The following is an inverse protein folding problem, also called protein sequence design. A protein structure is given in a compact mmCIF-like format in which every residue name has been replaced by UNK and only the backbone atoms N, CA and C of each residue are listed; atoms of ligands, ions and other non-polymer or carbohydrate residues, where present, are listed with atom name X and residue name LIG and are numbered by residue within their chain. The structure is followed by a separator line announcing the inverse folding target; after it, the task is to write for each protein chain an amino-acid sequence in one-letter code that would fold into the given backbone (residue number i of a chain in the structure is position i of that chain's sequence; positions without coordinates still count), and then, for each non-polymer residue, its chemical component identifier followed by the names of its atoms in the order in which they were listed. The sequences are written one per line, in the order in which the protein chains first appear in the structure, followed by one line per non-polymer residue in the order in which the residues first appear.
data_IF_713786604751
#
_entry.id   IF_713786604751
#
_cell.length_a   1.000
_cell.length_b   1.000
_cell.length_c   1.000
_cell.angle_alpha   90.00
_cell.angle_beta   90.00
_cell.angle_gamma   90.00
#
_symmetry.space_group_name_H-M   'P 1'
#
loop_
_entity.id
_entity.type
_entity.pdbx_description
1 polymer ?
#
# COMPACT_ATOMS: atom_id res chain seq x y z
N UNK A 1 18.20 23.11 4.56
CA UNK A 1 17.52 21.96 4.83
C UNK A 1 18.30 20.82 4.02
N UNK A 2 19.16 19.83 4.64
CA UNK A 2 19.69 18.79 4.47
C UNK A 2 18.96 17.52 4.00
N UNK A 3 18.84 16.87 2.93
CA UNK A 3 18.00 15.93 2.64
C UNK A 3 18.70 14.40 2.52
N UNK A 4 18.71 13.59 3.17
CA UNK A 4 19.67 12.23 3.03
C UNK A 4 18.85 10.79 2.70
N UNK A 5 19.41 9.79 2.97
CA UNK A 5 18.36 8.91 2.61
C UNK A 5 18.21 8.31 4.14
N UNK A 6 16.83 7.25 4.53
CA UNK A 6 16.13 7.15 6.11
C UNK A 6 17.91 5.77 6.45
N UNK A 7 18.01 5.81 7.32
CA UNK A 7 18.50 5.24 8.25
C UNK A 7 18.23 4.31 9.11
N UNK A 8 18.20 2.86 9.18
CA UNK A 8 17.74 1.99 10.42
C UNK A 8 17.46 3.09 11.98
N UNK A 9 18.32 3.96 12.37
CA UNK A 9 18.44 5.08 13.62
C UNK A 9 17.04 5.54 13.56
N UNK A 10 16.65 5.95 12.26
CA UNK A 10 15.64 7.22 12.12
C UNK A 10 14.16 6.42 12.32
N UNK A 11 13.90 5.12 11.93
CA UNK A 11 12.67 4.50 12.42
C UNK A 11 11.49 4.76 13.62
N UNK A 12 11.98 5.43 15.02
CA UNK A 12 11.39 5.64 15.58
C UNK A 12 11.18 7.05 15.50
N UNK A 13 11.67 8.01 15.31
CA UNK A 13 11.88 9.74 14.73
C UNK A 13 10.77 9.81 13.71
N UNK A 14 10.78 8.73 12.50
CA UNK A 14 9.65 8.36 11.53
C UNK A 14 8.29 8.05 12.22
N UNK A 15 8.11 6.80 13.30
CA UNK A 15 7.07 6.78 13.92
C UNK A 15 6.58 8.04 14.73
N UNK A 16 7.17 8.51 15.10
CA UNK A 16 6.86 9.64 16.12
C UNK A 16 6.33 11.16 15.01
N UNK A 17 6.87 10.80 13.52
CA UNK A 17 5.93 11.94 12.67
C UNK A 17 4.59 11.12 12.28
N UNK A 18 4.69 9.86 12.04
CA UNK A 18 3.20 9.09 11.49
C UNK A 18 2.45 9.42 12.98
N UNK A 19 2.89 9.05 14.28
CA UNK A 19 1.89 9.29 15.41
C UNK A 19 1.03 10.93 15.31
N UNK A 20 2.13 11.72 15.23
CA UNK A 20 2.03 13.37 14.74
C UNK A 20 0.65 13.59 14.02
N UNK A 21 0.58 12.84 12.27
CA UNK A 21 -0.89 12.97 11.66
C UNK A 21 -2.01 12.14 11.88
N UNK A 22 -1.95 11.52 12.74
CA UNK A 22 -2.58 10.68 13.28
C UNK A 22 -2.63 8.83 12.08
N UNK A 23 -1.37 8.71 11.84
CA UNK A 23 -1.41 7.58 11.10
C UNK A 23 -1.04 6.57 11.48
N UNK A 24 -1.03 5.29 10.87
CA UNK A 24 -0.53 4.34 11.90
C UNK A 24 1.17 3.96 11.62
N UNK A 25 1.52 3.32 13.03
CA UNK A 25 3.20 3.49 13.10
C UNK A 25 3.42 2.16 12.88
N UNK A 26 4.92 2.00 12.45
CA UNK A 26 5.28 0.62 11.59
C UNK A 26 6.57 -0.22 12.80
N UNK A 27 5.72 -1.46 13.16
CA UNK A 27 6.69 -2.09 14.13
C UNK A 27 8.45 -2.23 13.46
N UNK A 28 9.29 -2.63 14.36
CA UNK A 28 10.57 -2.78 13.90
C UNK A 28 10.61 -4.26 12.85
N UNK A 29 9.73 -5.21 12.96
CA UNK A 29 9.57 -6.23 12.11
C UNK A 29 9.01 -5.86 10.77
N UNK A 30 8.42 -4.12 11.00
CA UNK A 30 7.81 -4.16 9.83
C UNK A 30 8.39 -2.86 8.99
N UNK A 31 9.56 -2.64 9.65
CA UNK A 31 10.72 -1.63 8.78
C UNK A 31 11.75 -2.49 8.39
N UNK A 32 12.24 -3.69 8.71
CA UNK A 32 12.72 -5.15 8.26
C UNK A 32 11.93 -5.53 7.85
N UNK A 33 10.73 -5.83 7.35
CA UNK A 33 9.93 -6.48 6.19
C UNK A 33 10.37 -5.38 5.07
N UNK A 34 9.75 -4.19 4.97
CA UNK A 34 10.64 -3.06 3.90
C UNK A 34 11.58 -3.06 3.31
N UNK A 35 12.57 -3.37 4.29
CA UNK A 35 14.11 -3.45 3.74
C UNK A 35 14.53 -4.41 3.11
N UNK A 36 13.75 -5.48 3.27
CA UNK A 36 13.58 -6.74 2.75
C UNK A 36 13.07 -6.62 2.18
N UNK A 37 12.66 -6.20 0.99
CA UNK A 37 11.69 -5.96 -0.49
C UNK A 37 12.97 -6.45 -1.80
N UNK A 38 12.61 -7.15 -2.33
CA UNK A 38 13.16 -7.99 -3.23
C UNK A 38 13.50 -6.79 -4.66
N UNK A 39 12.52 -6.13 -4.74
CA UNK A 39 13.03 -5.31 -6.10
C UNK A 39 13.96 -3.94 -5.78
N UNK A 40 13.82 -3.85 -4.45
CA UNK A 40 14.61 -2.53 -4.25
C UNK A 40 15.58 -3.04 -3.82
N UNK A 41 16.28 -4.21 -3.38
CA UNK A 41 17.72 -4.64 -3.28
C UNK A 41 18.68 -4.87 -4.80
N UNK A 42 17.66 -5.49 -5.95
CA UNK A 42 18.17 -5.31 -7.33
C UNK A 42 18.36 -3.86 -7.70
N UNK A 43 18.42 -2.72 -7.58
CA UNK A 43 18.29 -1.42 -8.16
C UNK A 43 19.11 -0.43 -6.30
N UNK A 44 19.64 -1.11 -5.30
CA UNK A 44 20.14 -0.34 -4.78
C UNK A 44 19.34 0.69 -4.01
N UNK A 45 18.13 0.56 -4.19
CA UNK A 45 17.68 2.17 -3.83
C UNK A 45 17.45 2.20 -2.24
N UNK A 46 17.48 3.57 -2.05
CA UNK A 46 17.45 3.50 -0.63
C UNK A 46 16.00 3.11 0.16
N UNK A 47 15.23 2.93 1.34
CA UNK A 47 13.83 3.10 1.82
C UNK A 47 13.38 4.28 1.86
N UNK A 48 13.48 5.33 1.88
CA UNK A 48 13.22 6.42 1.49
C UNK A 48 14.18 8.08 1.77
N UNK A 49 13.98 9.03 2.32
CA UNK A 49 14.80 10.52 2.23
C UNK A 49 13.99 10.52 3.80
N UNK A 50 15.01 11.52 4.44
CA UNK A 50 14.13 12.17 5.15
C UNK A 50 14.79 13.98 5.08
N UNK A 51 14.43 14.83 5.44
CA UNK A 51 14.95 16.27 5.88
C UNK A 51 15.08 16.43 7.02
N UNK A 52 16.70 16.49 7.58
CA UNK A 52 16.57 16.71 9.24
C UNK A 52 16.78 17.86 9.65
N UNK A 53 16.87 18.06 11.00
CA UNK A 53 17.38 19.21 11.54
C UNK A 53 18.67 19.54 11.65
N UNK A 54 19.19 19.98 12.53
CA UNK A 54 20.60 20.93 13.08
C UNK A 54 21.49 19.39 13.49
N UNK A 55 20.66 18.87 14.25
CA UNK A 55 21.17 17.76 14.89
C UNK A 55 21.10 16.04 14.27
N UNK A 56 21.19 16.40 12.82
CA UNK A 56 20.96 15.33 11.98
C UNK A 56 19.99 14.55 12.30
N UNK A 57 18.23 14.98 12.68
CA UNK A 57 17.20 14.54 13.23
C UNK A 57 15.85 14.32 12.54
N UNK A 58 15.02 13.55 11.68
CA UNK A 58 14.04 13.82 11.21
C UNK A 58 13.35 14.41 11.72
N UNK A 59 13.05 15.75 10.65
CA UNK A 59 12.13 16.46 10.89
C UNK A 59 10.58 16.60 9.78
N UNK A 60 11.20 15.57 8.40
CA UNK A 60 9.86 15.51 7.89
C UNK A 60 10.46 14.25 6.72
N UNK A 61 9.33 13.54 5.92
CA UNK A 61 10.19 12.32 5.69
C UNK A 61 9.58 12.00 4.48
N UNK A 62 9.90 11.24 3.46
CA UNK A 62 9.25 10.42 2.14
C UNK A 62 9.79 9.23 2.13
N UNK A 63 9.03 8.33 2.07
CA UNK A 63 9.21 6.62 2.40
C UNK A 63 9.02 6.19 0.62
N UNK A 64 9.99 5.05 0.21
CA UNK A 64 10.06 4.88 -0.84
C UNK A 64 9.74 3.27 -1.06
N UNK A 65 9.03 2.67 -1.71
CA UNK A 65 8.59 1.33 -2.19
C UNK A 65 8.82 1.08 -3.87
N UNK A 66 9.66 0.15 -3.88
CA UNK A 66 10.02 0.29 -5.17
C UNK A 66 9.43 -1.49 -5.65
N UNK A 67 8.99 -1.35 -6.88
CA UNK A 67 8.48 -2.38 -7.45
C UNK A 67 8.78 -2.92 -8.67
N UNK A 68 9.40 -4.40 -8.66
CA UNK A 68 9.49 -4.70 -9.82
C UNK A 68 8.12 -5.45 -11.15
N UNK A 69 8.60 -4.95 -12.00
CA UNK A 69 7.21 -5.21 -12.99
C UNK A 69 8.10 -6.16 -14.37
N UNK A 70 7.21 -6.59 -15.41
CA UNK A 70 7.66 -7.49 -16.29
C UNK A 70 7.48 -7.22 -17.49
N UNK A 71 8.10 -6.91 -18.91
CA UNK A 71 7.67 -6.62 -20.30
C UNK A 71 8.50 -7.29 -20.67
N UNK A 72 7.52 -8.53 -21.95
CA UNK A 72 7.98 -9.09 -23.05
C UNK A 72 9.37 -9.81 -22.61
N UNK A 73 9.23 -10.28 -21.11
CA UNK A 73 10.18 -11.42 -20.30
C UNK A 73 11.57 -10.28 -19.86
N UNK A 74 11.51 -8.78 -20.18
CA UNK A 74 12.16 -8.05 -18.99
C UNK A 74 12.15 -7.76 -17.55
N UNK A 75 12.63 -7.34 -17.00
CA UNK A 75 12.50 -6.96 -15.57
C UNK A 75 13.16 -5.41 -15.62
N UNK A 76 11.93 -4.73 -15.21
CA UNK A 76 11.85 -3.23 -15.18
C UNK A 76 11.47 -2.71 -13.72
N UNK A 77 11.94 -1.66 -13.36
CA UNK A 77 11.52 -1.49 -11.77
C UNK A 77 11.42 0.06 -11.70
N UNK A 78 10.03 0.15 -10.74
CA UNK A 78 9.34 1.45 -10.46
C UNK A 78 9.45 1.57 -9.07
N UNK A 79 9.14 3.21 -8.73
CA UNK A 79 9.27 3.16 -7.45
C UNK A 79 7.75 4.10 -7.26
N UNK A 80 7.27 3.65 -6.51
CA UNK A 80 6.04 4.79 -5.20
C UNK A 80 6.64 5.04 -3.92
N UNK A 81 6.41 6.43 -4.12
CA UNK A 81 6.38 7.44 -2.94
C UNK A 81 5.19 7.18 -2.52
N UNK A 82 5.49 7.11 -0.76
CA UNK A 82 4.37 6.91 0.02
C UNK A 82 4.86 7.42 1.47
N UNK A 83 3.77 8.05 2.56
CA UNK A 83 4.34 8.37 3.81
C UNK A 83 4.99 9.79 3.44
N UNK A 84 4.35 10.37 2.77
CA UNK A 84 4.63 11.69 2.89
C UNK A 84 4.64 12.64 3.97
N UNK A 85 5.70 12.99 4.38
CA UNK A 85 5.04 14.08 5.90
C UNK A 85 5.93 14.71 6.00
N UNK A 86 5.15 16.24 6.28
CA UNK A 86 6.18 17.56 5.80
C UNK A 86 5.01 18.40 7.36
N UNK A 87 5.46 18.26 8.42
CA UNK A 87 5.27 18.98 9.16
C UNK A 87 5.27 20.64 9.06
N UNK A 88 4.38 21.35 9.35
CA UNK A 88 4.22 22.75 8.62
C UNK A 88 5.34 23.60 8.83
N UNK A 89 5.64 23.16 10.54
CA UNK A 89 7.23 24.41 10.82
C UNK A 89 8.20 24.13 9.76
N UNK A 90 8.20 23.10 8.94
CA UNK A 90 9.65 22.29 8.20
C UNK A 90 8.57 23.03 6.41
N UNK A 91 7.83 23.85 6.48
CA UNK A 91 7.20 24.26 5.15
C UNK A 91 8.45 24.21 3.85
N UNK A 92 8.20 23.53 3.32
CA UNK A 92 9.43 23.79 1.91
C UNK A 92 10.27 22.42 1.67
N UNK A 93 10.17 21.76 2.79
CA UNK A 93 11.18 20.55 2.74
C UNK A 93 10.71 19.22 1.83
N UNK A 94 9.00 19.82 1.36
CA UNK A 94 8.51 18.30 0.11
C UNK A 94 9.23 18.52 -1.02
N UNK A 95 9.94 19.91 -1.03
CA UNK A 95 10.13 20.47 -2.50
C UNK A 95 11.61 19.31 -2.21
N UNK A 96 12.36 19.26 -1.24
CA UNK A 96 13.72 18.54 -1.36
C UNK A 96 13.41 16.68 -1.68
N UNK A 97 12.39 16.45 -0.90
CA UNK A 97 12.24 15.33 -0.71
C UNK A 97 11.51 14.58 -1.91
N UNK A 98 10.92 15.45 -2.56
CA UNK A 98 10.28 14.90 -3.76
C UNK A 98 11.37 14.78 -5.08
N UNK A 99 11.75 15.73 -4.97
CA UNK A 99 13.25 15.74 -5.82
C UNK A 99 13.92 14.45 -5.69
N UNK A 100 14.70 14.56 -4.46
CA UNK A 100 15.17 13.18 -4.41
C UNK A 100 14.89 12.00 -4.68
N UNK A 101 13.30 11.42 -4.49
CA UNK A 101 12.40 10.45 -4.64
C UNK A 101 12.85 10.53 -6.56
N UNK A 102 12.25 11.60 -6.73
CA UNK A 102 12.61 11.55 -8.55
C UNK A 102 13.89 11.35 -9.11
N UNK A 103 14.74 11.54 -8.54
CA UNK A 103 16.14 11.64 -9.01
C UNK A 103 17.33 9.91 -8.84
N UNK A 104 15.86 9.26 -8.83
CA UNK A 104 16.57 7.44 -8.11
C UNK A 104 16.79 7.16 -10.27
N UNK A 105 18.11 6.80 -9.64
CA UNK A 105 18.33 6.10 -10.80
C UNK A 105 18.20 4.75 -11.48
N UNK A 106 18.06 4.14 -12.70
CA UNK A 106 17.58 3.10 -12.82
C UNK A 106 16.25 2.21 -12.61
N UNK A 107 15.17 3.53 -12.72
CA UNK A 107 13.70 3.05 -12.34
C UNK A 107 12.99 3.74 -14.02
N UNK A 108 12.60 2.93 -14.50
CA UNK A 108 11.40 3.30 -15.70
C UNK A 108 10.33 4.48 -14.81
N UNK A 109 9.94 3.97 -14.34
CA UNK A 109 9.00 4.94 -13.12
C UNK A 109 9.15 5.41 -12.25
N UNK A 110 8.40 6.69 -11.24
CA UNK A 110 8.12 6.86 -10.69
C UNK A 110 6.65 7.57 -10.21
N UNK A 111 5.95 6.83 -9.33
CA UNK A 111 4.20 7.49 -9.24
C UNK A 111 4.24 7.13 -7.50
N UNK A 112 3.10 7.76 -7.53
CA UNK A 112 2.22 7.68 -5.78
C UNK A 112 0.56 7.34 -6.40
N UNK A 113 0.36 6.62 -5.56
CA UNK A 113 -0.85 5.75 -5.28
C UNK A 113 -2.12 6.53 -4.99
N UNK A 114 -1.57 7.54 -3.60
CA UNK A 114 -2.53 8.13 -2.86
C UNK A 114 -2.09 9.55 -2.67
N UNK A 115 -1.87 10.15 -3.78
CA UNK A 115 -1.46 11.95 -3.53
C UNK A 115 -3.26 12.67 -3.16
N UNK A 116 -2.90 13.26 -1.74
CA UNK A 116 -3.79 13.79 -1.67
C UNK A 116 -3.97 15.69 -1.83
N UNK A 117 -4.92 16.36 -1.84
CA UNK A 117 -5.09 17.33 -1.89
C UNK A 117 -3.79 18.65 -1.64
N UNK A 118 -3.06 17.98 -0.55
CA UNK A 118 -2.38 18.69 -0.08
C UNK A 118 -0.83 18.79 -0.86
N UNK A 119 -0.60 17.08 -1.43
CA UNK A 119 0.60 16.51 -1.66
C UNK A 119 0.52 16.85 -3.72
N UNK A 120 -0.88 16.83 -4.23
CA UNK A 120 -0.96 16.78 -5.23
C UNK A 120 0.17 17.93 -6.26
N UNK A 121 -0.72 18.82 -5.97
CA UNK A 121 0.25 20.53 -6.63
C UNK A 121 1.47 20.29 -6.13
N UNK A 122 2.50 19.42 -5.50
CA UNK A 122 3.46 19.71 -5.00
C UNK A 122 4.36 18.63 -5.95
N UNK A 123 3.95 17.03 -6.75
CA UNK A 123 4.16 16.14 -7.27
C UNK A 123 3.69 17.09 -9.10
N UNK A 124 2.63 17.95 -9.31
CA UNK A 124 2.38 18.25 -10.27
C UNK A 124 3.78 19.19 -10.64
N UNK A 125 3.82 20.38 -9.79
CA UNK A 125 5.33 21.05 -10.04
C UNK A 125 6.64 20.33 -9.81
N UNK A 126 6.25 19.08 -10.49
CA UNK A 126 7.80 18.27 -10.27
C UNK A 126 7.72 17.82 -11.16
N UNK A 127 6.49 17.46 -11.87
CA UNK A 127 6.53 17.03 -13.46
C UNK A 127 5.52 15.94 -13.40
N UNK A 128 4.76 15.18 -12.69
CA UNK A 128 4.32 13.99 -12.56
C UNK A 128 3.20 14.41 -12.93
N UNK A 129 2.13 13.71 -13.44
CA UNK A 129 0.82 13.46 -14.49
C UNK A 129 -0.43 12.82 -13.72
N UNK A 130 -1.15 13.61 -13.54
CA UNK A 130 -2.14 12.46 -13.11
C UNK A 130 -2.54 10.97 -14.27
N UNK A 131 -2.65 9.95 -14.17
CA UNK A 131 -2.60 8.80 -14.58
C UNK A 131 -3.80 7.72 -14.00
N UNK A 132 -4.69 7.10 -15.27
CA UNK A 132 -5.34 7.62 -16.63
C UNK A 132 -5.75 8.99 -15.94
N UNK A 133 -5.59 10.11 -17.13
CA UNK A 133 -6.37 11.12 -16.76
C UNK A 133 -7.58 11.14 -16.17
N UNK A 134 -8.63 10.10 -16.73
CA UNK A 134 -9.71 10.77 -16.50
C UNK A 134 -10.35 9.30 -15.64
N UNK A 135 -9.42 8.73 -14.71
CA UNK A 135 -10.04 7.50 -13.70
C UNK A 135 -8.92 7.43 -12.74
N UNK A 136 -8.03 8.32 -12.69
CA UNK A 136 -7.25 8.34 -11.50
C UNK A 136 -7.56 8.33 -10.09
N UNK A 137 -8.32 9.22 -10.19
CA UNK A 137 -9.27 9.27 -8.85
C UNK A 137 -10.25 8.98 -8.35
N UNK A 138 -10.87 7.57 -9.29
CA UNK A 138 -11.90 6.86 -9.28
C UNK A 138 -12.25 6.06 -8.11
N UNK A 139 -12.54 6.09 -6.92
CA UNK A 139 -12.99 5.43 -5.55
C UNK A 139 -13.97 4.89 -5.78
N UNK A 140 -14.23 3.63 -5.66
CA UNK A 140 -15.76 2.47 -6.05
C UNK A 140 -16.05 2.37 -3.86
N UNK A 141 -16.15 2.99 -3.22
CA UNK A 141 -16.80 2.33 -1.88
C UNK A 141 -18.00 1.54 -2.06
N UNK A 142 -18.33 0.82 -1.30
CA UNK A 142 -19.44 -0.05 -0.52
C UNK A 142 -19.50 -0.18 1.31
N UNK A 143 -20.49 0.66 1.10
CA UNK A 143 -21.20 0.31 3.05
C UNK A 143 -21.34 -1.00 3.12
N UNK A 144 -20.58 -1.75 3.75
CA UNK A 144 -21.33 -3.19 4.04
C UNK A 144 -21.88 -3.04 5.81
N UNK A 145 -21.17 -2.07 6.38
CA UNK A 145 -21.87 -2.02 7.31
C UNK A 145 -22.04 -0.83 8.23
N UNK A 146 -23.14 -0.36 7.77
CA UNK A 146 -23.67 1.08 8.25
C UNK A 146 -23.39 1.47 10.03
N UNK A 147 -23.50 -0.07 10.50
CA UNK A 147 -23.95 1.02 11.99
C UNK A 147 -22.09 0.99 12.10
N UNK A 148 -21.23 -0.08 12.10
CA UNK A 148 -19.94 0.30 12.09
C UNK A 148 -19.47 2.20 11.22
N UNK A 149 -20.06 2.34 10.20
CA UNK A 149 -19.52 3.50 9.64
C UNK A 149 -20.35 5.01 10.52
N UNK A 150 -21.13 4.31 11.22
CA UNK A 150 -22.01 5.73 12.32
C UNK A 150 -21.13 5.63 13.16
N UNK A 151 -20.86 4.61 14.04
CA UNK A 151 -20.07 4.67 15.25
C UNK A 151 -18.80 5.51 14.78
N UNK A 152 -18.37 4.82 14.01
CA UNK A 152 -16.86 5.79 13.42
C UNK A 152 -16.77 7.23 13.83
N UNK A 153 -17.54 7.95 13.08
CA UNK A 153 -18.19 9.02 12.73
C UNK A 153 -18.47 10.04 14.13
N UNK A 154 -19.45 9.19 15.02
CA UNK A 154 -19.50 9.65 16.44
C UNK A 154 -17.95 9.67 17.15
N UNK A 155 -17.59 8.82 17.58
CA UNK A 155 -16.51 8.04 17.85
C UNK A 155 -15.46 9.67 17.26
N UNK A 156 -14.97 9.23 16.16
CA UNK A 156 -14.19 9.97 15.55
C UNK A 156 -14.78 12.09 15.98
N UNK A 157 -15.47 12.38 16.32
CA UNK A 157 -16.34 13.85 16.33
C UNK A 157 -15.47 13.60 18.14
N UNK A 158 -15.87 12.45 19.10
CA UNK A 158 -15.64 12.59 20.62
C UNK A 158 -13.24 12.65 20.33
N UNK A 159 -13.17 11.69 19.51
CA UNK A 159 -11.48 11.49 20.27
C UNK A 159 -11.32 12.89 19.73
N UNK A 160 -11.55 13.83 18.34
CA UNK A 160 -10.83 14.81 18.33
C UNK A 160 -10.60 16.39 18.91
N UNK A 161 -11.57 15.99 20.22
CA UNK A 161 -11.43 16.72 21.33
C UNK A 161 -10.61 16.53 22.78
N UNK A 162 -9.84 15.75 22.48
CA UNK A 162 -8.90 14.98 23.19
C UNK A 162 -7.74 15.06 22.56
N UNK A 163 -6.54 15.08 23.87
CA UNK A 163 -4.95 14.95 23.11
C UNK A 163 -5.01 13.66 22.53
N UNK A 164 -3.80 13.83 21.06
CA UNK A 164 -3.80 13.06 19.91
C UNK A 164 -3.13 11.83 20.44
N UNK A 165 -2.21 11.94 21.40
CA UNK A 165 -1.66 10.46 22.13
C UNK A 165 -3.02 9.45 23.03
N UNK A 166 -3.66 10.43 23.55
CA UNK A 166 -4.92 9.66 24.19
C UNK A 166 -5.91 9.29 23.20
N UNK A 167 -6.31 9.89 22.43
CA UNK A 167 -7.43 9.88 20.97
C UNK A 167 -6.51 8.72 20.48
N UNK A 168 -5.20 8.25 20.26
CA UNK A 168 -4.41 7.67 19.44
C UNK A 168 -4.80 5.98 20.00
N UNK A 169 -4.51 5.89 21.28
CA UNK A 169 -4.84 4.66 21.95
C UNK A 169 -6.14 4.80 22.10
N UNK A 170 -7.12 5.40 22.22
CA UNK A 170 -9.06 4.85 22.61
C UNK A 170 -8.67 4.64 21.10
N UNK A 171 -8.33 5.17 19.88
CA UNK A 171 -9.45 5.32 18.85
C UNK A 171 -8.74 3.90 18.14
N UNK A 172 -7.63 3.37 18.57
CA UNK A 172 -7.32 2.21 17.93
C UNK A 172 -7.82 0.90 18.41
N UNK A 173 -8.38 1.23 20.08
CA UNK A 173 -8.98 0.07 20.58
C UNK A 173 -10.39 0.15 20.02
N UNK A 174 -11.23 0.89 20.29
CA UNK A 174 -12.56 1.29 19.62
C UNK A 174 -12.60 0.69 18.37
N UNK A 175 -12.21 1.67 17.73
CA UNK A 175 -12.18 1.63 16.02
C UNK A 175 -11.65 -0.09 15.21
N UNK A 176 -11.08 -0.84 16.31
CA UNK A 176 -10.53 -2.77 15.50
C UNK A 176 -11.30 -3.07 16.44
N UNK A 177 -12.40 -2.41 17.56
CA UNK A 177 -13.31 -3.74 18.52
C UNK A 177 -14.09 -5.15 17.48
N UNK A 178 -14.46 -4.92 16.54
CA UNK A 178 -15.02 -5.64 15.83
C UNK A 178 -13.57 -7.00 14.81
N UNK A 179 -12.71 -6.42 14.45
CA UNK A 179 -11.57 -7.23 13.61
C UNK A 179 -11.48 -8.23 14.29
N UNK A 180 -11.81 -8.69 15.49
CA UNK A 180 -11.50 -10.18 16.32
C UNK A 180 -12.66 -10.96 15.55
N UNK A 181 -14.16 -10.81 14.95
CA UNK A 181 -14.79 -11.62 14.49
C UNK A 181 -14.33 -12.04 13.05
N UNK A 182 -13.87 -13.21 12.91
CA UNK A 182 -14.23 -13.65 10.69
C UNK A 182 -14.95 -13.34 10.42
N UNK A 183 -15.35 -12.83 9.02
CA UNK A 183 -16.17 -12.89 8.25
C UNK A 183 -16.51 -14.13 7.85
N UNK A 184 -17.77 -14.73 7.64
CA UNK A 184 -18.36 -15.36 6.95
C UNK A 184 -18.48 -15.43 5.69
N UNK A 185 -17.17 -15.52 4.57
CA UNK A 185 -17.17 -15.37 3.26
C UNK A 185 -18.11 -16.17 2.21
N UNK A 186 -19.09 -15.70 1.85
CA UNK A 186 -20.20 -16.22 0.87
C UNK A 186 -19.10 -16.00 -0.95
N UNK A 187 -18.39 -17.35 -0.79
CA UNK A 187 -17.72 -16.98 -2.19
C UNK A 187 -18.32 -17.29 -3.21
N UNK A 188 -18.72 -16.47 -4.53
CA UNK A 188 -19.15 -16.77 -5.76
C UNK A 188 -18.42 -18.24 -6.44
N UNK A 189 -19.74 -18.73 -7.61
CA UNK A 189 -19.05 -20.47 -8.32
C UNK A 189 -17.67 -19.44 -8.68
N UNK A 190 -16.73 -20.97 -8.28
CA UNK A 190 -15.30 -20.64 -9.23
C UNK A 190 -14.20 -19.79 -7.96
N UNK A 191 -15.06 -19.05 -7.34
CA UNK A 191 -13.60 -18.38 -6.09
C UNK A 191 -13.90 -19.07 -4.59
N UNK A 192 -12.21 -18.79 -4.28
CA UNK A 192 -12.08 -19.67 -3.47
C UNK A 192 -10.54 -18.72 -2.79
N UNK A 193 -10.56 -19.23 -1.51
CA UNK A 193 -9.02 -18.30 -1.04
C UNK A 193 -7.78 -19.28 -1.48
N UNK A 194 -7.16 -18.24 -2.00
CA UNK A 194 -5.71 -19.46 -2.41
C UNK A 194 -4.89 -18.88 -0.92
N UNK A 195 -4.11 -20.30 -0.91
CA UNK A 195 -3.34 -20.87 0.19
C UNK A 195 -1.78 -21.22 -0.26
N UNK A 196 -1.86 -21.99 -1.59
CA UNK A 196 -0.58 -22.64 -2.04
C UNK A 196 -0.29 -21.74 -2.89
N UNK A 197 1.06 -21.29 -2.60
CA UNK A 197 1.86 -20.25 -3.64
C UNK A 197 3.55 -20.25 -3.75
N UNK A 198 3.37 -22.27 -3.65
CA UNK A 198 4.41 -22.44 -4.38
C UNK A 198 4.71 -22.49 -5.99
N UNK A 199 5.83 -22.69 -6.20
CA UNK A 199 6.37 -22.21 -7.89
C UNK A 199 5.30 -23.43 -8.75
N UNK A 200 5.27 -24.63 -8.42
CA UNK A 200 4.85 -25.83 -8.76
C UNK A 200 3.11 -25.86 -8.85
N UNK A 201 2.33 -24.81 -8.21
CA UNK A 201 1.16 -24.86 -7.65
C UNK A 201 0.16 -24.17 -8.62
N UNK A 202 -1.27 -24.44 -8.83
CA UNK A 202 -1.96 -23.88 -9.50
C UNK A 202 -1.90 -22.15 -9.87
N UNK A 203 -1.53 -21.45 -8.77
CA UNK A 203 -0.88 -20.16 -9.07
C UNK A 203 0.08 -19.58 -9.38
N UNK A 204 1.37 -20.40 -9.69
CA UNK A 204 2.75 -20.56 -10.11
C UNK A 204 2.76 -20.46 -11.66
N UNK A 205 1.29 -22.00 -12.00
CA UNK A 205 1.04 -22.07 -13.36
C UNK A 205 0.24 -21.05 -14.19
N UNK A 206 -0.81 -20.12 -13.57
CA UNK A 206 -1.54 -18.38 -13.38
C UNK A 206 -0.09 -17.93 -13.78
N UNK A 207 0.62 -17.69 -12.86
CA UNK A 207 1.89 -16.50 -12.96
C UNK A 207 2.81 -16.75 -14.46
N UNK A 208 2.78 -17.80 -14.29
CA UNK A 208 3.69 -18.07 -15.76
C UNK A 208 2.77 -17.66 -16.93
N UNK A 209 1.82 -18.17 -17.05
CA UNK A 209 0.63 -17.76 -18.40
C UNK A 209 0.63 -15.82 -18.15
N UNK A 210 0.06 -15.22 -17.24
CA UNK A 210 -0.35 -14.30 -17.04
C UNK A 210 1.07 -13.42 -17.41
N UNK A 211 2.63 -13.40 -17.00
CA UNK A 211 3.41 -12.75 -17.28
C UNK A 211 4.28 -12.80 -18.89
N UNK A 212 3.53 -13.81 -19.62
CA UNK A 212 3.75 -13.97 -20.79
C UNK A 212 2.85 -13.07 -22.18
N UNK A 213 1.79 -12.98 -21.62
CA UNK A 213 1.47 -11.52 -21.88
C UNK A 213 2.16 -9.94 -22.22
N UNK A 214 1.53 -9.83 -23.72
CA UNK A 214 2.11 -8.59 -23.91
C UNK A 214 1.93 -7.27 -23.76
N UNK A 215 1.54 -6.73 -22.38
CA UNK A 215 1.67 -5.41 -21.46
C UNK A 215 2.90 -5.83 -20.00
N UNK A 216 2.78 -4.14 -19.94
CA UNK A 216 3.91 -4.18 -18.40
C UNK A 216 2.98 -4.35 -17.41
N UNK A 217 3.23 -5.64 -16.17
CA UNK A 217 2.53 -6.02 -15.05
C UNK A 217 3.67 -5.90 -14.13
N UNK A 218 2.91 -5.65 -13.32
CA UNK A 218 3.90 -5.45 -11.75
C UNK A 218 4.00 -7.04 -11.48
N UNK A 219 5.32 -7.81 -10.77
CA UNK A 219 5.78 -8.62 -10.36
C UNK A 219 4.72 -9.38 -9.41
N UNK A 220 4.13 -10.56 -9.56
CA UNK A 220 3.53 -11.32 -8.84
C UNK A 220 3.65 -12.28 -8.62
N UNK A 221 5.20 -12.87 -9.00
CA UNK A 221 5.75 -14.12 -9.18
C UNK A 221 5.27 -14.60 -7.38
N UNK A 222 4.98 -15.53 -6.86
CA UNK A 222 4.75 -16.56 -6.16
C UNK A 222 5.87 -16.20 -4.46
N UNK A 223 7.18 -15.62 -4.87
CA UNK A 223 7.78 -15.20 -3.91
C UNK A 223 7.92 -14.02 -3.39
N UNK A 224 7.74 -13.30 -4.72
CA UNK A 224 7.18 -12.00 -4.40
C UNK A 224 5.93 -11.80 -3.65
N UNK A 225 4.69 -12.55 -4.16
CA UNK A 225 3.49 -12.36 -3.12
C UNK A 225 3.56 -12.98 -1.86
N UNK A 226 4.61 -13.98 -1.65
CA UNK A 226 4.55 -14.58 -0.06
C UNK A 226 5.51 -13.68 0.78
N UNK A 227 6.25 -12.60 0.09
CA UNK A 227 6.85 -11.64 0.99
C UNK A 227 5.45 -10.56 1.06
N UNK A 228 4.55 -10.14 0.02
CA UNK A 228 3.90 -9.12 0.46
C UNK A 228 2.91 -9.79 1.49
N UNK A 229 2.43 -10.74 1.34
CA UNK A 229 1.63 -11.19 2.82
C UNK A 229 2.23 -11.71 3.83
N UNK A 230 3.17 -11.82 3.71
CA UNK A 230 4.00 -11.50 5.04
C UNK A 230 4.46 -10.22 5.54
N UNK A 231 3.72 -9.13 5.40
CA UNK A 231 4.06 -7.58 6.30
C UNK A 231 3.47 -8.06 8.16
N UNK A 232 4.05 -7.84 8.64
CA UNK A 232 4.19 -8.30 10.23
C UNK A 232 3.10 -7.09 11.11
N UNK A 233 3.23 -5.28 9.87
CA UNK A 233 2.03 -4.73 10.58
C UNK A 233 0.59 -5.07 9.78
N UNK A 234 0.48 -5.90 9.13
CA UNK A 234 -1.01 -6.16 8.78
C UNK A 234 -1.82 -6.14 9.76
N UNK A 235 -2.92 -5.12 10.06
CA UNK A 235 -3.83 -5.35 11.55
C UNK A 235 -4.60 -6.93 11.19
N UNK A 236 -4.95 -7.54 9.92
CA UNK A 236 -5.47 -8.93 9.50
C UNK A 236 -4.56 -9.16 8.49
N UNK A 237 -4.51 -10.60 8.41
CA UNK A 237 -4.35 -11.35 7.58
C UNK A 237 -5.07 -11.25 6.04
N UNK A 238 -4.16 -10.97 4.75
CA UNK A 238 -5.13 -10.08 3.79
C UNK A 238 -5.36 -11.80 3.21
N UNK A 239 -6.78 -11.12 2.24
CA UNK A 239 -7.43 -11.97 1.75
C UNK A 239 -7.45 -11.96 0.60
N UNK A 240 -6.42 -13.40 0.68
CA UNK A 240 -5.90 -13.76 -1.21
C UNK A 240 -7.41 -14.48 -1.53
N UNK A 241 -7.54 -14.18 -2.92
CA UNK A 241 -9.04 -14.79 -3.02
C UNK A 241 -8.19 -15.36 -4.92
N UNK A 242 -8.67 -16.51 -5.64
CA UNK A 242 -8.58 -16.87 -6.99
C UNK A 242 -9.93 -17.02 -7.76
N UNK A 243 -10.18 -16.71 -8.91
CA UNK A 243 -11.14 -17.51 -9.84
C UNK A 243 -10.51 -18.28 -10.51
N UNK A 244 -11.57 -19.66 -10.93
CA UNK A 244 -11.20 -20.68 -11.41
C UNK A 244 -12.13 -20.71 -12.89
N UNK A 245 -11.75 -21.15 -13.80
CA UNK A 245 -12.57 -21.68 -14.31
C UNK A 245 -11.95 -23.25 -14.75
N UNK A 246 -13.02 -23.91 -15.24
CA UNK A 246 -12.26 -25.80 -16.01
C UNK A 246 -10.81 -25.96 -15.18
N UNK A 247 -11.07 -25.93 -13.79
CA UNK A 247 -9.67 -25.77 -12.95
C UNK A 247 -8.62 -25.32 -13.23
N UNK A 248 -8.75 -24.00 -13.41
CA UNK A 248 -7.50 -23.18 -13.96
C UNK A 248 -8.11 -21.48 -13.66
N UNK A 249 -6.99 -21.80 -12.91
CA UNK A 249 -7.11 -20.04 -11.87
C UNK A 249 -6.86 -19.14 -13.25
N UNK A 250 -7.70 -18.03 -13.25
CA UNK A 250 -7.44 -17.46 -14.30
C UNK A 250 -7.61 -15.52 -14.13
N UNK A 251 -8.04 -15.76 -12.58
CA UNK A 251 -7.93 -14.14 -11.73
C UNK A 251 -7.58 -14.50 -10.82
N UNK A 252 -7.03 -13.69 -9.88
CA UNK A 252 -6.86 -12.87 -8.28
C UNK A 252 -7.37 -11.60 -7.99
N UNK A 253 -7.76 -11.57 -6.67
CA UNK A 253 -7.86 -10.30 -5.84
C UNK A 253 -6.57 -10.75 -4.15
N UNK A 254 -6.43 -9.40 -4.60
CA UNK A 254 -6.06 -9.11 -3.07
C UNK A 254 -6.69 -8.07 -2.14
N UNK A 255 -7.12 -8.32 -1.21
CA UNK A 255 -7.66 -7.28 -0.27
C UNK A 255 -6.89 -7.33 1.36
N UNK A 256 -6.93 -6.41 1.62
CA UNK A 256 -5.89 -6.28 3.12
C UNK A 256 -7.37 -4.86 3.83
N UNK A 257 -6.92 -5.30 5.12
CA UNK A 257 -7.73 -4.01 6.06
C UNK A 257 -6.73 -3.52 6.20
N UNK A 258 -7.37 -2.13 6.18
CA UNK A 258 -6.78 -0.90 6.16
C UNK A 258 -7.52 0.26 6.73
N UNK A 259 -6.62 1.20 7.13
CA UNK A 259 -6.90 2.58 7.90
C UNK A 259 -6.32 3.64 7.55
N UNK A 260 -7.04 4.67 6.89
CA UNK A 260 -6.07 5.41 6.41
C UNK A 260 -5.96 6.36 7.40
N UNK A 261 -6.45 6.56 8.56
CA UNK A 261 -6.47 7.37 10.02
C UNK A 261 -6.82 6.29 11.24
N UNK A 262 -5.76 6.66 12.56
CA UNK A 262 -6.23 5.78 13.39
C UNK A 262 -7.58 5.84 13.80
N UNK A 263 -8.17 6.88 13.90
CA UNK A 263 -10.04 7.25 14.07
C UNK A 263 -10.80 7.45 13.22
N UNK A 264 -9.99 6.49 12.01
CA UNK A 264 -11.03 5.87 10.99
C UNK A 264 -11.96 4.37 10.79
N UNK A 265 -12.96 3.92 10.67
CA UNK A 265 -13.25 2.78 10.63
C UNK A 265 -12.21 1.96 9.90
N UNK A 266 -11.85 0.74 10.19
CA UNK A 266 -11.15 -0.44 8.80
C UNK A 266 -12.51 -0.59 7.96
N UNK A 267 -11.61 -0.24 6.81
CA UNK A 267 -12.22 -0.62 5.57
C UNK A 267 -11.08 -1.71 4.87
N UNK A 268 -11.91 -2.82 4.11
CA UNK A 268 -11.20 -3.85 3.39
C UNK A 268 -11.08 -3.32 1.91
N UNK A 269 -9.32 -2.94 1.64
CA UNK A 269 -9.42 -2.73 0.26
C UNK A 269 -8.98 -3.57 -0.62
N UNK A 270 -9.44 -3.72 -1.73
CA UNK A 270 -8.85 -4.60 -2.92
C UNK A 270 -7.64 -3.65 -3.29
N UNK A 271 -6.41 -4.02 -3.55
CA UNK A 271 -5.30 -3.38 -3.61
C UNK A 271 -4.53 -4.34 -4.80
N UNK A 272 -4.99 -5.24 -5.41
CA UNK A 272 -4.67 -6.40 -6.59
C UNK A 272 -6.08 -6.77 -6.73
N UNK A 273 -5.62 -6.50 -8.24
CA UNK A 273 -7.24 -7.18 -9.19
C UNK A 273 -6.56 -7.18 -10.41
N UNK A 274 -6.42 -8.46 -11.00
CA UNK A 274 -5.38 -9.17 -11.49
C UNK A 274 -5.91 -10.40 -12.82
N UNK A 275 -6.17 -10.36 -14.09
CA UNK A 275 -6.65 -11.46 -14.48
C UNK A 275 -6.02 -11.96 -16.00
N UNK A 276 -6.08 -12.97 -16.66
CA UNK A 276 -5.02 -13.23 -17.81
C UNK A 276 -6.78 -12.30 -18.92
N UNK A 277 -5.89 -11.80 -20.04
CA UNK A 277 -6.75 -10.84 -20.79
C UNK A 277 -8.35 -11.54 -21.35
N UNK A 278 -8.15 -12.70 -21.51
CA UNK A 278 -9.42 -13.47 -21.86
C UNK A 278 -10.68 -13.57 -20.91
N UNK A 279 -10.04 -13.23 -19.65
CA UNK A 279 -10.61 -13.13 -18.43
C UNK A 279 -11.10 -12.43 -17.70
N UNK A 280 -10.80 -11.21 -17.97
CA UNK A 280 -10.86 -9.88 -17.28
C UNK A 280 -12.14 -9.48 -16.61
N UNK A 281 -12.79 -9.22 -17.81
CA UNK A 281 -14.40 -9.53 -17.23
C UNK A 281 -15.50 -10.14 -16.29
N UNK A 282 -14.85 -11.40 -16.34
CA UNK A 282 -15.70 -12.45 -15.50
C UNK A 282 -14.92 -12.43 -14.33
N UNK A 283 -13.41 -12.81 -14.57
CA UNK A 283 -13.00 -12.71 -13.17
C UNK A 283 -12.86 -11.50 -12.03
N UNK A 284 -13.16 -10.48 -12.86
CA UNK A 284 -13.45 -9.23 -12.32
C UNK A 284 -14.58 -9.16 -11.30
N UNK A 285 -16.02 -9.11 -11.83
CA UNK A 285 -17.35 -9.45 -11.79
C UNK A 285 -17.32 -10.35 -10.40
N UNK A 286 -16.72 -11.82 -10.60
CA UNK A 286 -16.94 -12.84 -9.19
C UNK A 286 -16.06 -12.45 -8.28
N UNK A 287 -15.11 -11.77 -8.05
CA UNK A 287 -13.80 -11.25 -7.37
C UNK A 287 -14.38 -10.24 -6.49
N UNK A 288 -15.15 -9.44 -7.32
CA UNK A 288 -15.73 -8.05 -6.55
C UNK A 288 -17.32 -8.09 -6.26
N UNK A 289 -17.93 -9.41 -6.13
CA UNK A 289 -18.81 -9.54 -5.58
C UNK A 289 -18.84 -10.44 -4.18
N UNK A 290 -17.58 -10.67 -3.85
CA UNK A 290 -17.60 -11.10 -2.47
C UNK A 290 -17.71 -10.33 -1.35
#
# INVERSE_FOLDING_TARGET
MTVRPIRPSDYDAINALHRRVGWPERSLAGWRWLEANPARREVRAPPGWVSVDAEDRPAAVVCNFVQRFGHAGRPLHGATGFSIIVPPERKGASRGLIRAFLDQPDLFARYTLNANALSAPTYGLSGMKAWPPTTHALKLPWIVDPAACLRSRVWRALLSRIPAEAAHRVGERVMNARLDAEPALRLPPGVFPLTDLSDGSAYGAFWRRLSAEDRVLADRNPATLRWRLADPDQIRRPLLLAHARNGRIDGIALAIVAKANILDAPSLEIIDLTALEGAIARAVSSLGAV
#
